data_IF_728917825099
#
_entry.id   IF_728917825099
#
_cell.length_a   1.000
_cell.length_b   1.000
_cell.length_c   1.000
_cell.angle_alpha   90.00
_cell.angle_beta   90.00
_cell.angle_gamma   90.00
#
_symmetry.space_group_name_H-M   'P 1'
#
loop_
_entity.id
_entity.type
_entity.pdbx_description
1 polymer ?
#
# COMPACT_ATOMS: atom_id res chain seq x y z
N UNK A 1 -18.74 -10.94 -2.66
CA UNK A 1 -18.18 -11.34 -4.34
C UNK A 1 -17.27 -10.66 -4.71
N UNK A 2 -17.20 -9.32 -4.59
CA UNK A 2 -16.20 -8.39 -4.72
C UNK A 2 -15.27 -8.49 -4.08
N UNK A 3 -15.15 -8.38 -2.75
CA UNK A 3 -14.28 -8.11 -1.27
C UNK A 3 -13.81 -9.75 -1.48
N UNK A 4 -14.54 -11.20 -2.09
CA UNK A 4 -13.78 -12.19 -1.11
C UNK A 4 -12.97 -12.98 -2.70
N UNK A 5 -13.79 -12.31 -3.72
CA UNK A 5 -12.93 -13.17 -5.11
C UNK A 5 -11.92 -12.35 -5.22
N UNK A 6 -12.41 -10.86 -6.06
CA UNK A 6 -11.71 -10.05 -6.78
C UNK A 6 -10.69 -9.75 -5.82
N UNK A 7 -11.14 -9.05 -4.37
CA UNK A 7 -9.53 -8.50 -3.92
C UNK A 7 -8.70 -8.94 -3.38
N UNK A 8 -9.07 -9.99 -2.97
CA UNK A 8 -7.56 -11.21 -2.53
C UNK A 8 -6.81 -11.32 -4.15
N UNK A 9 -7.42 -11.68 -5.45
CA UNK A 9 -7.01 -11.91 -6.28
C UNK A 9 -5.65 -10.58 -6.91
N UNK A 10 -6.78 -9.55 -6.95
CA UNK A 10 -5.89 -8.16 -7.45
C UNK A 10 -4.83 -7.53 -6.20
N UNK A 11 -4.63 -8.02 -5.10
CA UNK A 11 -4.37 -7.13 -4.09
C UNK A 11 -2.87 -8.23 -3.81
N UNK A 12 -3.35 -9.06 -4.69
CA UNK A 12 -2.26 -10.59 -4.24
C UNK A 12 -0.87 -9.74 -4.76
N UNK A 13 0.14 -10.22 -3.77
CA UNK A 13 1.63 -9.25 -4.05
C UNK A 13 1.75 -7.77 -3.64
N UNK A 14 0.44 -6.99 -3.42
CA UNK A 14 0.53 -5.96 -3.18
C UNK A 14 1.72 -4.94 -2.04
N UNK A 15 2.35 -5.82 -1.62
CA UNK A 15 2.95 -5.71 -0.41
C UNK A 15 4.51 -5.43 -1.12
N UNK A 16 5.09 -5.75 -2.44
CA UNK A 16 6.08 -5.72 -3.13
C UNK A 16 5.47 -4.42 -4.23
N UNK A 17 4.51 -4.76 -5.04
CA UNK A 17 4.55 -3.53 -6.33
C UNK A 17 3.58 -2.61 -5.56
N UNK A 18 3.02 -2.48 -5.22
CA UNK A 18 2.06 -1.26 -4.50
C UNK A 18 2.85 -0.30 -4.43
N UNK A 19 4.10 0.23 -4.77
CA UNK A 19 4.70 1.77 -4.87
C UNK A 19 4.24 1.82 -6.38
N UNK A 20 3.97 1.07 -7.08
CA UNK A 20 3.23 1.93 -8.46
C UNK A 20 2.33 2.43 -8.23
N UNK A 21 1.86 3.39 -9.73
CA UNK A 21 0.34 4.10 -9.65
C UNK A 21 -0.86 2.88 -9.53
N UNK A 22 -1.61 3.23 -8.36
CA UNK A 22 -2.75 2.42 -8.22
C UNK A 22 -3.83 2.86 -8.83
N UNK A 23 -3.72 3.99 -9.43
CA UNK A 23 -4.86 4.98 -10.34
C UNK A 23 -6.11 3.93 -11.35
N UNK A 24 -5.16 2.95 -11.99
CA UNK A 24 -6.06 1.88 -12.98
C UNK A 24 -6.27 0.81 -12.37
N UNK A 25 -6.59 0.92 -11.08
CA UNK A 25 -6.71 0.05 -9.99
C UNK A 25 -8.32 0.82 -9.40
N UNK A 26 -7.97 1.98 -9.44
CA UNK A 26 -9.30 2.71 -9.20
C UNK A 26 -10.13 2.89 -9.69
N UNK A 27 -9.83 3.36 -10.60
CA UNK A 27 -10.43 3.41 -11.98
C UNK A 27 -11.23 2.05 -12.69
N UNK A 28 -10.61 0.94 -12.28
CA UNK A 28 -11.39 -0.61 -12.56
C UNK A 28 -12.69 -0.75 -11.18
N UNK A 29 -12.44 -0.43 -10.11
CA UNK A 29 -13.23 -0.35 -9.08
C UNK A 29 -14.47 0.69 -8.76
N UNK A 30 -13.81 1.92 -9.35
CA UNK A 30 -15.35 2.76 -9.64
C UNK A 30 -15.95 2.23 -10.46
N UNK A 31 -15.70 1.75 -12.05
CA UNK A 31 -16.58 1.47 -12.71
C UNK A 31 -17.62 0.12 -12.37
N UNK A 32 -16.73 -1.06 -11.79
CA UNK A 32 -17.40 -1.99 -10.73
C UNK A 32 -18.33 -1.67 -9.91
N UNK A 33 -18.16 -0.46 -9.42
CA UNK A 33 -19.35 0.06 -8.27
C UNK A 33 -20.16 0.54 -8.55
N UNK A 34 -20.38 1.34 -9.79
CA UNK A 34 -21.46 2.00 -10.96
C UNK A 34 -21.96 1.28 -11.34
N UNK A 35 -21.29 0.33 -11.94
CA UNK A 35 -22.16 -1.05 -12.94
C UNK A 35 -22.80 -1.59 -11.89
N UNK A 36 -22.62 -1.86 -10.57
CA UNK A 36 -23.64 -2.97 -9.77
C UNK A 36 -24.42 -2.14 -9.03
N UNK A 37 -24.29 -1.13 -8.96
CA UNK A 37 -25.48 0.21 -8.54
C UNK A 37 -26.28 0.48 -9.09
N UNK A 38 -25.90 -0.27 -10.94
CA UNK A 38 -27.02 0.67 -11.78
C UNK A 38 -26.73 2.32 -12.30
N UNK A 39 -26.11 2.82 -11.80
CA UNK A 39 -25.49 3.98 -11.71
C UNK A 39 -25.07 5.07 -12.94
N UNK A 40 -25.29 5.91 -13.39
CA UNK A 40 -24.83 6.65 -14.01
C UNK A 40 -23.33 6.76 -14.76
N UNK A 41 -22.52 6.62 -15.53
CA UNK A 41 -21.16 6.80 -15.84
C UNK A 41 -20.69 8.12 -15.38
N UNK A 42 -21.88 9.46 -15.36
CA UNK A 42 -21.65 10.58 -15.09
C UNK A 42 -21.51 10.57 -13.87
N UNK A 43 -22.09 10.18 -12.46
CA UNK A 43 -22.26 10.32 -11.84
C UNK A 43 -20.67 10.31 -10.77
N UNK A 44 -20.56 11.39 -9.82
CA UNK A 44 -20.00 12.19 -9.33
C UNK A 44 -18.51 10.99 -8.00
N UNK A 45 -17.48 10.45 -7.93
CA UNK A 45 -16.56 9.72 -7.36
C UNK A 45 -17.40 9.89 -6.33
N UNK A 46 -17.22 10.83 -5.52
CA UNK A 46 -17.56 11.19 -3.94
C UNK A 46 -18.86 10.57 -3.72
N UNK A 47 -19.75 10.74 -4.48
CA UNK A 47 -21.00 10.05 -4.39
C UNK A 47 -21.15 8.19 -4.37
N UNK A 48 -20.35 7.91 -5.01
CA UNK A 48 -20.38 6.18 -5.50
C UNK A 48 -19.82 6.00 -4.47
N UNK A 49 -19.12 6.77 -3.45
CA UNK A 49 -18.30 6.10 -2.30
C UNK A 49 -18.97 6.36 -0.85
N UNK A 50 -19.60 7.33 -1.01
CA UNK A 50 -20.65 7.93 0.41
C UNK A 50 -21.51 6.73 0.11
N UNK A 51 -22.11 6.66 -1.01
CA UNK A 51 -23.57 5.52 -0.68
C UNK A 51 -22.95 3.77 -0.66
N UNK A 52 -21.98 3.77 -1.28
CA UNK A 52 -21.17 2.07 -1.58
C UNK A 52 -20.82 1.96 0.56
N UNK A 53 -20.37 3.22 1.12
CA UNK A 53 -19.44 3.04 2.04
C UNK A 53 -18.39 2.54 2.01
N UNK A 54 -17.54 2.45 0.98
CA UNK A 54 -16.78 1.71 0.51
C UNK A 54 -15.41 2.82 0.35
N UNK A 55 -14.17 2.07 1.15
CA UNK A 55 -12.95 3.27 0.94
C UNK A 55 -12.64 3.47 -0.68
N UNK A 56 -11.02 4.00 -1.00
CA UNK A 56 -10.38 3.91 -1.66
C UNK A 56 -9.50 2.70 -1.71
N UNK A 57 -9.65 1.89 -2.84
CA UNK A 57 -8.42 0.66 -2.73
C UNK A 57 -6.98 0.70 -2.49
N UNK A 58 -6.54 2.09 -2.52
CA UNK A 58 -5.09 2.55 -2.58
C UNK A 58 -4.69 2.35 -0.84
N UNK A 59 -5.49 2.98 0.03
CA UNK A 59 -5.28 2.66 1.36
C UNK A 59 -5.43 1.12 1.71
N UNK A 60 -5.22 0.29 1.09
CA UNK A 60 -5.82 -1.34 1.06
C UNK A 60 -4.14 -2.01 1.17
N UNK A 61 -3.80 -1.08 -0.26
CA UNK A 61 -2.46 -1.22 -1.30
C UNK A 61 -1.47 -1.01 -0.02
N UNK A 62 -1.28 0.06 0.68
CA UNK A 62 -0.80 1.19 1.40
C UNK A 62 -0.65 -0.05 2.80
N UNK A 63 -2.10 -0.17 3.14
CA UNK A 63 -1.94 -1.19 4.35
C UNK A 63 -1.21 -2.18 4.12
N UNK A 64 -1.24 -3.07 3.60
CA UNK A 64 -0.07 -4.25 3.41
C UNK A 64 0.86 -4.27 2.89
N UNK A 65 1.59 -3.09 2.04
CA UNK A 65 2.84 -2.68 2.29
C UNK A 65 3.31 -2.64 3.54
N UNK A 66 2.71 -1.71 4.47
CA UNK A 66 3.37 -1.07 5.96
C UNK A 66 2.94 -2.52 6.25
N UNK A 67 2.38 -3.51 6.42
CA UNK A 67 2.22 -4.22 7.46
C UNK A 67 3.41 -5.80 6.64
N UNK A 68 3.54 -5.72 5.55
CA UNK A 68 5.07 -6.41 5.23
C UNK A 68 5.85 -5.62 5.78
N UNK A 69 6.24 -4.51 5.69
CA UNK A 69 7.61 -3.76 6.45
C UNK A 69 7.58 -4.11 7.88
N UNK A 70 6.60 -4.08 8.66
CA UNK A 70 6.77 -4.30 9.99
C UNK A 70 6.85 -5.73 10.18
N UNK A 71 6.57 -6.44 9.44
CA UNK A 71 6.67 -8.41 9.49
C UNK A 71 7.91 -8.34 9.03
N UNK A 72 8.74 -7.57 8.47
CA UNK A 72 10.24 -7.43 7.90
C UNK A 72 11.33 -7.13 9.67
N UNK A 73 10.92 -5.97 9.69
CA UNK A 73 11.59 -5.59 11.05
C UNK A 73 11.51 -6.31 12.25
N UNK A 74 10.61 -6.54 12.76
CA UNK A 74 9.90 -7.39 13.26
C UNK A 74 10.32 -9.04 13.32
N UNK A 75 10.83 -9.18 12.17
CA UNK A 75 10.87 -10.48 11.92
C UNK A 75 12.08 -11.61 12.31
N UNK A 76 12.28 -12.38 12.10
CA UNK A 76 13.80 -13.61 12.55
C UNK A 76 15.14 -12.82 11.41
N UNK A 77 16.01 -12.29 11.88
CA UNK A 77 16.82 -11.62 11.37
C UNK A 77 17.30 -12.69 10.46
N UNK A 78 17.58 -14.38 10.55
CA UNK A 78 17.75 -15.13 9.39
C UNK A 78 17.26 -15.47 8.50
N UNK A 79 15.85 -14.48 8.27
CA UNK A 79 15.18 -14.60 6.84
C UNK A 79 16.22 -13.71 5.94
N UNK A 80 16.28 -13.84 4.67
CA UNK A 80 16.99 -13.23 3.44
C UNK A 80 16.35 -12.07 3.33
N UNK A 81 15.00 -11.65 3.61
CA UNK A 81 14.47 -10.53 3.23
C UNK A 81 14.77 -9.64 4.18
N UNK A 82 15.41 -10.08 5.75
CA UNK A 82 15.37 -9.17 6.50
C UNK A 82 16.67 -8.64 6.14
N UNK A 83 17.90 -9.31 5.79
CA UNK A 83 19.63 -8.94 5.31
C UNK A 83 18.89 -8.17 4.06
N UNK A 84 18.43 -8.11 2.76
CA UNK A 84 17.96 -7.46 1.57
C UNK A 84 18.04 -6.20 2.21
N UNK A 85 16.45 -6.29 2.94
CA UNK A 85 16.04 -4.86 3.48
C UNK A 85 17.07 -4.07 4.30
N UNK A 86 17.84 -4.49 5.38
CA UNK A 86 18.56 -3.97 5.57
C UNK A 86 20.15 -3.38 4.63
N UNK A 87 20.20 -4.24 3.47
CA UNK A 87 21.27 -3.44 2.61
C UNK A 87 20.66 -2.23 2.26
N UNK A 88 19.32 -2.52 1.18
CA UNK A 88 18.43 -1.77 0.61
C UNK A 88 18.45 -0.21 1.87
N UNK A 89 18.29 -0.38 2.85
CA UNK A 89 17.76 1.03 3.98
C UNK A 89 19.75 1.62 4.33
N UNK A 90 20.74 0.18 4.17
CA UNK A 90 22.06 1.00 4.22
C UNK A 90 22.39 1.97 3.13
N UNK A 91 22.00 1.24 1.88
CA UNK A 91 22.19 2.17 0.50
C UNK A 91 21.20 3.18 0.16
N UNK A 92 19.92 3.33 1.09
CA UNK A 92 19.39 4.08 1.04
C UNK A 92 20.00 5.63 1.72
N UNK A 93 20.35 5.10 3.30
CA UNK A 93 20.99 6.32 3.84
C UNK A 93 22.25 6.77 3.42
N UNK A 94 23.14 5.79 2.61
CA UNK A 94 24.13 6.82 2.10
C UNK A 94 23.98 7.40 1.13
N UNK A 95 22.24 7.42 0.35
CA UNK A 95 22.86 8.36 -0.36
C UNK A 95 22.82 7.56 -1.81
N UNK A 96 23.38 6.33 -2.06
CA UNK A 96 23.87 5.49 -3.01
C UNK A 96 23.14 5.34 -4.36
N UNK A 97 21.68 4.66 -3.63
CA UNK A 97 20.40 4.21 -4.15
C UNK A 97 18.84 4.13 -3.50
N UNK A 98 18.36 4.50 -3.94
CA UNK A 98 16.78 5.02 -3.34
C UNK A 98 16.19 3.84 -4.56
N UNK A 99 15.67 2.60 -3.89
CA UNK A 99 14.72 1.75 -4.55
C UNK A 99 13.23 2.94 -4.37
N UNK A 100 12.09 2.49 -5.63
CA UNK A 100 11.18 2.90 -5.62
C UNK A 100 10.00 2.86 -4.66
N UNK A 101 10.24 1.46 -3.89
CA UNK A 101 9.90 1.07 -3.23
C UNK A 101 10.23 1.22 -1.82
N UNK A 102 11.33 2.14 -1.07
CA UNK A 102 11.89 2.28 0.36
C UNK A 102 10.82 3.69 0.24
N UNK A 103 11.29 4.72 -1.28
CA UNK A 103 10.62 6.12 -1.73
C UNK A 103 9.55 6.20 -0.92
N UNK A 104 8.52 4.87 -1.79
CA UNK A 104 7.01 5.31 -1.28
C UNK A 104 7.14 5.18 0.02
N UNK A 105 7.39 4.21 0.55
CA UNK A 105 7.14 4.36 2.48
C UNK A 105 7.23 5.13 3.12
N UNK A 106 8.25 5.35 2.79
CA UNK A 106 8.86 6.99 3.37
C UNK A 106 8.01 8.14 3.02
N UNK A 107 7.48 8.21 1.49
CA UNK A 107 6.65 9.57 1.35
C UNK A 107 5.12 9.20 2.31
N UNK A 108 5.01 7.61 2.37
CA UNK A 108 3.82 6.86 2.93
C UNK A 108 4.00 7.52 4.33
N UNK A 109 4.93 7.41 4.98
CA UNK A 109 5.18 8.03 6.36
C UNK A 109 5.24 9.15 6.60
N UNK A 110 5.62 10.26 5.97
CA UNK A 110 5.54 11.35 5.27
C UNK A 110 4.08 12.00 5.46
N UNK A 111 3.66 11.11 4.89
CA UNK A 111 1.84 12.18 4.43
C UNK A 111 1.19 11.18 5.69
N UNK A 112 1.76 11.02 6.30
CA UNK A 112 0.99 10.19 7.68
C UNK A 112 1.60 11.03 9.19
N UNK A 113 2.41 11.92 8.70
CA UNK A 113 3.03 12.52 9.98
C UNK A 113 3.60 11.66 10.63
N UNK A 114 4.32 9.94 10.86
CA UNK A 114 4.70 9.31 11.23
C UNK A 114 6.29 9.16 10.97
N UNK A 115 6.81 9.90 10.66
CA UNK A 115 8.58 9.71 10.53
C UNK A 115 8.93 9.39 11.59
N UNK A 116 8.78 9.51 12.60
CA UNK A 116 9.23 8.77 14.30
C UNK A 116 9.12 7.03 13.74
N UNK A 117 8.09 6.75 13.36
CA UNK A 117 8.29 5.42 13.13
C UNK A 117 8.87 4.80 11.89
N UNK A 118 9.67 5.69 11.48
CA UNK A 118 10.52 5.16 9.68
C UNK A 118 11.50 5.08 10.57
N UNK A 119 12.26 6.27 11.46
CA UNK A 119 13.21 6.76 11.98
C UNK A 119 13.72 5.63 12.59
N UNK A 120 12.93 4.97 13.60
CA UNK A 120 13.06 4.42 14.84
C UNK A 120 11.82 2.58 14.70
N UNK A 121 12.20 1.74 14.09
CA UNK A 121 10.81 1.06 13.75
C UNK A 121 11.15 0.00 15.01
N UNK A 122 12.30 -0.12 16.06
CA UNK A 122 12.20 -1.33 17.05
C UNK A 122 11.69 -0.44 18.49
N UNK A 123 11.21 0.76 18.57
CA UNK A 123 9.99 1.13 19.50
C UNK A 123 8.84 1.02 19.43
N UNK A 124 8.36 0.10 18.78
CA UNK A 124 7.07 -0.48 19.10
C UNK A 124 6.56 -2.12 19.23
N UNK A 125 6.95 -2.47 20.84
CA UNK A 125 6.95 -3.43 21.24
C UNK A 125 6.25 -2.98 22.11
#
# INVERSE_FOLDING_TARGET
LFDTIVLPVLLYGSEVWGYEDSEQLEIFFRTFLKNTMKLNKQTPNCMVYGESGRKPLYIKIRLSMIIFWIKIVTGDEHKLVFHFYKLLRKMHDDNYYTSPWIGKMEEIFNTCDMQNVWLNPLNFN
#
